data_IF_898621995452
#
_entry.id   IF_898621995452
#
_cell.length_a   1.000
_cell.length_b   1.000
_cell.length_c   1.000
_cell.angle_alpha   90.00
_cell.angle_beta   90.00
_cell.angle_gamma   90.00
#
_symmetry.space_group_name_H-M   'P 1'
#
loop_
_entity.id
_entity.type
_entity.pdbx_description
1 polymer ?
#
# COMPACT_ATOMS: atom_id res chain seq x y z
N UNK A 1 23.24 -13.87 15.55
CA UNK A 1 21.71 -12.94 15.20
C UNK A 1 22.22 -11.76 14.77
N UNK A 2 22.35 -11.25 13.57
CA UNK A 2 22.37 -9.45 13.51
C UNK A 2 21.33 -9.03 13.26
N UNK A 3 21.04 -8.19 14.74
CA UNK A 3 19.49 -7.47 14.67
C UNK A 3 19.88 -6.52 13.54
N UNK A 4 18.91 -6.48 12.81
CA UNK A 4 18.43 -5.67 11.84
C UNK A 4 17.51 -4.63 12.68
N UNK A 5 19.00 -3.72 12.65
CA UNK A 5 17.94 -2.33 13.33
C UNK A 5 16.80 -1.82 12.76
N UNK A 6 15.58 -1.66 13.56
CA UNK A 6 14.35 -1.16 12.92
C UNK A 6 14.91 0.38 12.25
N UNK A 7 14.87 0.93 10.89
CA UNK A 7 15.36 1.47 10.43
C UNK A 7 13.95 2.52 10.60
N UNK A 8 13.79 3.99 10.82
CA UNK A 8 12.71 4.58 11.06
C UNK A 8 12.97 5.75 10.23
N UNK A 9 11.33 5.53 9.53
CA UNK A 9 11.06 6.21 8.13
C UNK A 9 10.20 7.56 8.58
N UNK A 10 10.69 8.40 8.74
CA UNK A 10 9.62 9.90 8.72
C UNK A 10 9.08 10.28 6.95
N UNK A 11 7.67 10.33 7.15
CA UNK A 11 7.44 10.24 6.00
C UNK A 11 6.34 11.65 6.22
N UNK A 12 6.68 12.75 5.35
CA UNK A 12 5.94 14.21 5.11
C UNK A 12 4.42 13.99 5.14
N UNK A 13 3.58 14.25 5.85
CA UNK A 13 2.10 14.08 6.32
C UNK A 13 1.40 15.25 5.42
N UNK A 14 0.38 15.03 4.54
CA UNK A 14 -0.40 16.10 4.07
C UNK A 14 -1.98 15.27 4.29
N UNK A 15 -3.38 15.76 4.02
CA UNK A 15 -3.97 16.02 4.58
C UNK A 15 -4.79 14.79 3.77
N UNK A 16 -4.76 14.11 2.73
CA UNK A 16 -4.61 12.58 1.74
C UNK A 16 -4.46 11.92 2.57
N UNK A 17 -2.65 11.84 2.92
CA UNK A 17 -1.92 10.87 3.45
C UNK A 17 -2.92 10.55 5.07
N UNK A 18 -3.14 11.88 5.27
CA UNK A 18 -3.97 11.53 7.05
C UNK A 18 -5.35 11.07 6.71
N UNK A 19 -6.24 11.46 5.92
CA UNK A 19 -7.36 10.70 5.86
C UNK A 19 -7.52 8.97 5.20
N UNK A 20 -6.53 8.43 4.23
CA UNK A 20 -5.57 7.24 3.72
C UNK A 20 -5.44 6.34 5.18
N UNK A 21 -5.04 7.28 6.09
CA UNK A 21 -4.10 6.20 7.24
C UNK A 21 -5.57 6.08 8.24
N UNK A 22 -6.52 7.31 8.00
CA UNK A 22 -7.77 6.58 9.20
C UNK A 22 -8.51 6.15 8.45
N UNK A 23 -9.12 5.80 7.01
CA UNK A 23 -9.38 4.53 6.73
C UNK A 23 -8.81 3.41 7.18
N UNK A 24 -7.82 3.49 6.85
CA UNK A 24 -6.67 2.04 7.03
C UNK A 24 -6.63 1.26 9.00
N UNK A 25 -6.64 2.98 9.22
CA UNK A 25 -6.98 2.53 10.79
C UNK A 25 -8.11 2.27 11.39
N UNK A 26 -9.25 1.94 10.41
CA UNK A 26 -10.39 1.61 11.03
C UNK A 26 -10.34 0.06 10.94
N UNK A 27 -9.31 -1.00 10.35
CA UNK A 27 -8.63 -2.37 10.74
C UNK A 27 -8.40 -2.37 12.19
N UNK A 28 -7.70 -1.63 12.84
CA UNK A 28 -7.56 -1.83 14.32
C UNK A 28 -5.82 -2.10 14.27
N UNK A 29 -5.41 -1.59 12.90
CA UNK A 29 -3.81 -1.53 12.85
C UNK A 29 -3.13 -0.72 13.18
N UNK A 30 -1.69 -0.66 13.27
CA UNK A 30 -1.19 0.58 14.41
C UNK A 30 -0.40 1.50 13.01
N UNK A 31 -0.41 2.46 12.57
CA UNK A 31 0.27 3.27 11.35
C UNK A 31 1.55 2.76 11.11
N UNK A 32 2.48 2.16 11.79
CA UNK A 32 3.47 1.43 11.55
C UNK A 32 3.19 0.55 10.65
N UNK A 33 2.45 -0.77 10.85
CA UNK A 33 1.95 -1.54 10.63
C UNK A 33 0.96 -1.40 9.31
N UNK A 34 -0.02 -0.82 8.94
CA UNK A 34 -1.24 0.37 8.24
C UNK A 34 -0.19 0.85 7.24
N UNK A 35 1.47 1.26 7.13
CA UNK A 35 1.83 1.81 6.46
C UNK A 35 3.09 0.78 6.00
N UNK A 36 3.65 -0.05 6.47
CA UNK A 36 4.34 -1.50 5.81
C UNK A 36 2.91 -2.48 4.81
N UNK A 37 1.70 -2.72 5.37
CA UNK A 37 0.49 -3.36 4.65
C UNK A 37 0.15 -2.56 3.51
N UNK A 38 0.22 -1.21 2.94
CA UNK A 38 0.01 -0.40 2.59
C UNK A 38 1.18 -0.65 1.31
N UNK A 39 2.56 -0.14 1.77
CA UNK A 39 3.05 -0.18 0.67
C UNK A 39 3.41 -1.76 0.10
N UNK A 40 3.55 -2.72 0.99
CA UNK A 40 3.60 -4.36 0.31
C UNK A 40 2.56 -4.27 -0.85
N UNK A 41 1.49 -3.93 -0.78
CA UNK A 41 0.18 -4.46 -1.54
C UNK A 41 0.71 -3.07 -2.64
N UNK A 42 0.86 -2.00 -2.55
CA UNK A 42 1.51 -1.22 -3.80
C UNK A 42 2.42 -1.54 -4.49
N UNK A 43 3.64 -2.20 -4.13
CA UNK A 43 4.30 -2.99 -4.72
C UNK A 43 4.55 -4.13 -5.09
N UNK A 44 3.29 -5.10 -4.88
CA UNK A 44 3.25 -6.18 -5.11
C UNK A 44 2.08 -6.14 -6.70
N UNK A 45 1.22 -4.70 -6.49
CA UNK A 45 0.74 -4.33 -7.85
C UNK A 45 1.53 -3.99 -9.06
N UNK A 46 2.83 -3.09 -8.76
CA UNK A 46 3.32 -2.42 -9.50
C UNK A 46 4.39 -3.75 -10.04
N UNK A 47 4.64 -4.49 -9.70
CA UNK A 47 5.50 -6.05 -9.73
C UNK A 47 4.66 -6.88 -10.56
N UNK A 48 3.46 -7.31 -10.16
CA UNK A 48 2.46 -7.66 -11.31
C UNK A 48 2.25 -6.85 -12.43
N UNK A 49 2.22 -5.42 -12.31
CA UNK A 49 1.84 -4.55 -13.82
C UNK A 49 2.97 -4.95 -14.87
N UNK A 50 4.23 -4.50 -14.34
CA UNK A 50 5.29 -4.66 -15.03
C UNK A 50 5.81 -6.54 -15.47
N UNK A 51 5.44 -7.08 -14.66
CA UNK A 51 5.96 -8.38 -14.94
C UNK A 51 4.81 -8.84 -16.03
N UNK A 52 3.35 -8.92 -16.34
CA UNK A 52 2.22 -8.68 -17.39
C UNK A 52 2.72 -8.00 -18.81
N UNK A 53 3.91 -7.48 -18.66
CA UNK A 53 3.79 -6.15 -19.70
C UNK A 53 2.73 -4.96 -19.87
N UNK A 54 2.35 -4.86 -18.45
CA UNK A 54 1.06 -4.08 -18.91
C UNK A 54 1.36 -2.13 -18.73
N UNK A 55 3.17 -2.03 -18.19
CA UNK A 55 3.51 -1.22 -18.31
C UNK A 55 5.12 -1.32 -18.26
N UNK A 56 6.44 -0.44 -18.46
CA UNK A 56 7.57 -0.59 -18.50
C UNK A 56 7.31 -0.47 -16.82
N UNK A 57 8.68 -1.10 -16.73
CA UNK A 57 9.67 -1.14 -15.36
C UNK A 57 10.07 0.25 -14.96
N UNK A 58 9.77 0.76 -13.85
CA UNK A 58 9.45 2.18 -12.99
C UNK A 58 8.53 3.26 -13.35
N UNK A 59 7.64 2.57 -14.55
CA UNK A 59 6.25 3.39 -14.13
C UNK A 59 5.34 3.11 -13.54
N UNK A 60 4.80 4.29 -13.07
CA UNK A 60 3.56 4.47 -12.02
C UNK A 60 2.64 3.37 -12.70
N UNK A 61 1.51 2.18 -13.10
CA UNK A 61 1.02 2.32 -13.65
C UNK A 61 -0.65 2.99 -13.35
N UNK A 62 -1.44 3.06 -14.73
CA UNK A 62 -2.43 3.36 -14.46
C UNK A 62 -3.55 1.96 -13.75
N UNK A 63 -4.03 1.66 -12.82
CA UNK A 63 -4.55 0.76 -12.23
C UNK A 63 -5.82 0.98 -12.05
N UNK A 64 -6.81 0.95 -12.50
CA UNK A 64 -8.09 0.90 -12.23
C UNK A 64 -8.38 -0.23 -11.01
N UNK A 65 -8.50 -0.62 -9.77
CA UNK A 65 -8.87 -1.47 -8.90
C UNK A 65 -10.18 -1.30 -8.79
N UNK A 66 -11.02 -2.78 -9.14
CA UNK A 66 -12.46 -2.54 -9.01
C UNK A 66 -12.74 -3.93 -8.53
N UNK A 67 -13.87 -3.37 -7.28
CA UNK A 67 -13.81 -4.53 -6.35
C UNK A 67 -15.71 -4.51 -6.79
N UNK A 68 -15.98 -6.14 -6.38
CA UNK A 68 -17.14 -6.48 -7.06
C UNK A 68 -17.81 -6.78 -5.05
N UNK A 69 -19.01 -5.90 -5.04
CA UNK A 69 -19.79 -5.90 -4.03
C UNK A 69 -20.30 -7.37 -3.25
N UNK A 70 -19.72 -7.65 -2.26
CA UNK A 70 -19.61 -9.08 -1.88
C UNK A 70 -21.34 -9.00 -1.77
N UNK A 71 -22.23 -10.19 -1.99
CA UNK A 71 -23.15 -10.62 -1.66
C UNK A 71 -24.23 -10.70 -0.40
N UNK A 72 -25.07 -9.25 -0.12
CA UNK A 72 -25.14 -9.44 1.39
C UNK A 72 -26.27 -11.00 1.29
N UNK A 73 -25.69 -12.21 2.07
CA UNK A 73 -26.43 -13.43 2.56
C UNK A 73 -26.85 -12.50 3.52
#
# INVERSE_FOLDING_TARGET
MSEKTSKVLSVRGDDKLRRALSVIGQTGMSDSDATKWALTVAASILELAWRNGHEELGVIPDLRVSYRVKDRV
#
